data_IF_743232104633
#
_entry.id   IF_743232104633
#
_cell.length_a   1.000
_cell.length_b   1.000
_cell.length_c   1.000
_cell.angle_alpha   90.00
_cell.angle_beta   90.00
_cell.angle_gamma   90.00
#
_symmetry.space_group_name_H-M   'P 1'
#
loop_
_entity.id
_entity.type
_entity.pdbx_description
1 polymer ?
#
# COMPACT_ATOMS: atom_id res chain seq x y z
N UNK A 1 -7.92 0.71 4.98
CA UNK A 1 -6.65 0.40 4.22
C UNK A 1 -6.62 -0.43 3.61
N UNK A 2 -7.64 -1.13 2.90
CA UNK A 2 -8.05 -2.29 2.26
C UNK A 2 -8.71 -2.22 0.51
N UNK A 3 -8.49 -3.69 0.22
CA UNK A 3 -8.89 -3.20 -1.60
C UNK A 3 -9.98 -2.29 -1.46
N UNK A 4 -11.01 -2.50 -0.92
CA UNK A 4 -12.28 -1.82 -0.72
C UNK A 4 -12.29 -0.23 -0.51
N UNK A 5 -11.19 -0.21 0.16
CA UNK A 5 -11.04 1.78 0.03
C UNK A 5 -10.37 2.18 -1.26
N UNK A 6 -9.32 0.93 -1.76
CA UNK A 6 -8.81 1.52 -2.88
C UNK A 6 -9.69 1.45 -4.15
N UNK A 7 -10.75 0.55 -3.91
CA UNK A 7 -11.85 0.36 -4.76
C UNK A 7 -13.06 1.68 -5.06
N UNK A 8 -13.49 2.02 -3.96
CA UNK A 8 -14.27 3.51 -3.76
C UNK A 8 -13.78 4.39 -3.86
N UNK A 9 -12.35 4.29 -3.77
CA UNK A 9 -11.65 5.33 -4.15
C UNK A 9 -11.56 5.70 -6.07
N UNK A 10 -11.61 4.73 -6.70
CA UNK A 10 -11.00 4.58 -8.17
C UNK A 10 -12.70 4.02 -8.67
N UNK A 11 -13.59 4.24 -7.97
CA UNK A 11 -15.58 4.44 -8.54
C UNK A 11 -15.34 6.42 -8.49
N UNK A 12 -15.02 6.83 -7.69
CA UNK A 12 -15.01 8.34 -7.56
C UNK A 12 -13.53 8.80 -8.78
N UNK A 13 -12.71 8.31 -8.88
CA UNK A 13 -11.42 8.66 -10.15
C UNK A 13 -11.18 7.54 -10.88
N UNK A 14 -11.63 6.91 -11.34
CA UNK A 14 -10.74 5.87 -12.27
C UNK A 14 -9.51 5.90 -12.86
N UNK A 15 -9.29 7.08 -13.45
CA UNK A 15 -8.12 7.60 -13.98
C UNK A 15 -6.63 7.84 -13.10
N UNK A 16 -7.75 7.56 -11.84
CA UNK A 16 -6.31 7.48 -10.65
C UNK A 16 -5.41 6.19 -10.38
N UNK A 17 -6.08 5.07 -10.89
CA UNK A 17 -5.74 3.86 -11.44
C UNK A 17 -4.12 3.28 -11.07
N UNK A 18 -3.27 4.24 -11.58
CA UNK A 18 -1.64 4.34 -11.69
C UNK A 18 -0.90 4.67 -10.35
N UNK A 19 -1.75 5.74 -9.59
CA UNK A 19 -1.65 6.47 -8.37
C UNK A 19 -2.45 5.79 -7.04
N UNK A 20 -3.33 5.39 -7.14
CA UNK A 20 -3.80 4.39 -6.12
C UNK A 20 -3.74 3.10 -5.74
N UNK A 21 -3.28 2.74 -4.77
CA UNK A 21 -2.73 1.83 -3.82
C UNK A 21 -3.08 1.63 -2.28
N UNK A 22 -3.28 0.37 -1.86
CA UNK A 22 -3.07 0.24 -0.53
C UNK A 22 -1.60 0.14 -0.30
N UNK A 23 -1.88 0.21 1.48
CA UNK A 23 -0.38 0.56 1.73
C UNK A 23 0.62 -0.43 1.91
N UNK A 24 -0.05 -2.02 1.68
CA UNK A 24 0.64 -3.01 1.70
C UNK A 24 1.23 -3.35 0.35
N UNK A 25 -0.04 -3.12 -0.46
CA UNK A 25 0.11 -3.07 -1.93
C UNK A 25 1.86 -2.53 -2.52
N UNK A 26 1.49 -1.20 -2.51
CA UNK A 26 2.81 -0.06 -2.28
C UNK A 26 3.74 -0.85 -2.03
N UNK A 27 4.01 -1.02 -0.33
CA UNK A 27 5.17 -1.11 0.24
C UNK A 27 5.67 -2.93 -0.38
N UNK A 28 4.57 -3.24 -0.86
CA UNK A 28 5.18 -4.62 -1.85
C UNK A 28 5.54 -4.70 -3.08
N UNK A 29 4.98 -4.03 -3.55
CA UNK A 29 5.57 -3.31 -5.16
C UNK A 29 6.75 -2.90 -4.69
N UNK A 30 7.34 -2.02 -4.10
CA UNK A 30 8.84 -0.98 -3.39
C UNK A 30 9.74 -2.24 -3.25
N UNK A 31 9.18 -3.34 -2.24
CA UNK A 31 10.62 -4.43 -1.79
C UNK A 31 10.45 -5.28 -2.99
N UNK A 32 9.88 -5.88 -3.92
CA UNK A 32 10.11 -6.75 -4.88
C UNK A 32 10.72 -6.11 -6.70
N UNK A 33 10.52 -4.76 -6.58
CA UNK A 33 10.82 -4.13 -7.94
C UNK A 33 12.07 -3.28 -7.82
N UNK A 34 12.17 -2.71 -6.15
CA UNK A 34 13.14 -2.02 -5.91
C UNK A 34 12.97 -0.32 -6.82
N UNK A 35 11.37 -0.20 -6.87
CA UNK A 35 10.89 0.89 -7.30
C UNK A 35 12.00 2.52 -6.68
N UNK A 36 11.58 3.23 -7.74
CA UNK A 36 12.09 4.49 -7.27
C UNK A 36 11.48 5.73 -7.33
N UNK A 37 10.17 5.52 -8.45
CA UNK A 37 9.31 6.53 -8.52
C UNK A 37 8.01 6.46 -8.22
N UNK A 38 6.83 6.78 -8.39
CA UNK A 38 5.34 6.33 -8.14
C UNK A 38 4.70 5.84 -9.31
N UNK A 39 5.71 6.07 -10.27
CA UNK A 39 5.48 4.99 -11.66
C UNK A 39 5.79 3.87 -12.16
N UNK A 40 7.11 3.57 -11.40
CA UNK A 40 7.52 2.13 -11.41
C UNK A 40 6.65 1.55 -10.33
N UNK A 41 6.29 2.38 -9.42
CA UNK A 41 5.17 1.42 -8.23
C UNK A 41 4.08 0.79 -9.50
N UNK A 42 3.37 2.08 -10.09
CA UNK A 42 2.39 1.29 -10.61
C UNK A 42 2.67 0.13 -12.05
N UNK A 43 3.91 0.65 -12.47
CA UNK A 43 4.84 -0.53 -13.47
C UNK A 43 4.76 -1.93 -13.08
N UNK A 44 5.18 -2.06 -11.27
CA UNK A 44 5.81 -3.33 -10.57
C UNK A 44 3.87 -3.78 -10.44
N UNK A 45 2.93 -3.18 -10.68
CA UNK A 45 1.47 -3.99 -10.26
C UNK A 45 1.35 -5.31 -11.32
N UNK A 46 2.11 -5.61 -12.15
CA UNK A 46 2.07 -6.81 -12.76
C UNK A 46 2.76 -8.01 -12.27
N UNK A 47 3.55 -7.93 -11.66
CA UNK A 47 4.36 -8.74 -11.15
C UNK A 47 4.49 -9.03 -9.46
N UNK A 48 3.14 -8.56 -9.18
CA UNK A 48 2.57 -8.76 -8.14
C UNK A 48 1.32 -9.90 -8.26
N UNK A 49 0.97 -10.94 -7.87
CA UNK A 49 -0.42 -11.76 -7.71
C UNK A 49 -1.49 -11.00 -6.76
N UNK A 50 -2.42 -10.19 -7.05
CA UNK A 50 -3.71 -9.59 -6.95
C UNK A 50 -4.37 -10.21 -5.29
N UNK A 51 -3.93 -11.79 -5.23
CA UNK A 51 -4.49 -12.47 -3.82
C UNK A 51 -3.65 -12.55 -3.07
N UNK A 52 -2.07 -11.89 -3.01
CA UNK A 52 -1.06 -12.07 -2.39
C UNK A 52 -0.62 -10.70 -1.32
N UNK A 53 -1.69 -10.19 -1.63
CA UNK A 53 -1.17 -8.36 -0.47
C UNK A 53 -2.16 -8.41 0.38
N UNK A 54 -2.18 -9.04 1.37
CA UNK A 54 -2.89 -8.66 2.64
C UNK A 54 -3.71 -7.32 2.88
N UNK A 55 -4.80 -7.27 3.32
CA UNK A 55 -4.93 -5.82 4.06
C UNK A 55 -4.73 -5.33 5.41
N UNK A 56 -5.10 -4.21 5.62
CA UNK A 56 -5.18 -4.07 6.80
C UNK A 56 -6.14 -3.74 7.65
N UNK A 57 -6.02 -4.51 8.78
CA UNK A 57 -7.35 -4.83 9.27
C UNK A 57 -7.75 -3.62 10.41
N UNK A 58 -9.35 -3.40 10.16
CA UNK A 58 -9.86 -2.01 11.11
C UNK A 58 -9.72 -2.43 12.25
N UNK A 59 -8.92 -1.43 13.35
CA UNK A 59 -9.17 -1.89 14.67
C UNK A 59 -10.37 -1.59 15.69
N UNK A 60 -11.02 -0.57 14.74
CA UNK A 60 -12.13 0.34 15.72
C UNK A 60 -12.88 -0.85 16.40
N UNK A 61 -13.21 -0.69 17.34
CA UNK A 61 -14.07 -1.18 18.50
C UNK A 61 -13.88 -2.82 18.92
N UNK A 62 -12.04 -2.88 18.81
CA UNK A 62 -11.44 -3.84 19.63
C UNK A 62 -10.79 -3.87 20.49
N UNK A 63 -10.06 -4.66 21.07
CA UNK A 63 -9.11 -4.71 22.17
C UNK A 63 -7.86 -4.04 21.88
N UNK A 64 -7.31 -3.26 22.86
CA UNK A 64 -6.00 -2.52 22.42
C UNK A 64 -4.51 -3.23 22.02
N UNK A 65 -5.07 -5.07 22.36
CA UNK A 65 -3.91 -5.49 21.42
C UNK A 65 -4.04 -5.84 20.08
N UNK A 66 -5.25 -5.66 19.52
CA UNK A 66 -5.44 -5.56 18.02
C UNK A 66 -4.99 -4.24 17.21
N UNK A 67 -5.14 -2.96 18.22
CA UNK A 67 -4.61 -1.84 17.65
C UNK A 67 -2.95 -2.00 17.96
N UNK A 68 -2.39 -2.50 19.08
CA UNK A 68 -0.98 -2.60 18.92
C UNK A 68 -0.21 -3.36 17.68
N UNK A 69 -1.05 -4.39 17.59
CA UNK A 69 -0.65 -5.48 16.07
C UNK A 69 -0.88 -5.02 14.92
N UNK A 70 -1.77 -4.16 14.97
CA UNK A 70 -2.35 -3.49 13.11
C UNK A 70 -1.12 -2.39 13.05
N UNK A 71 -0.75 -0.94 14.15
CA UNK A 71 0.27 -0.50 14.68
C UNK A 71 1.79 -0.97 14.03
N UNK A 72 1.87 -2.36 14.96
CA UNK A 72 3.42 -2.74 14.43
C UNK A 72 3.33 -2.82 12.69
N UNK A 73 2.07 -3.72 12.45
CA UNK A 73 2.12 -4.18 11.09
C UNK A 73 2.14 -2.71 10.29
N UNK A 74 1.61 -1.32 10.35
CA UNK A 74 1.72 -0.39 9.12
C UNK A 74 3.35 0.08 9.52
N UNK A 75 3.84 0.18 10.82
CA UNK A 75 5.58 0.22 10.92
C UNK A 75 6.11 -0.25 9.96
N UNK A 76 6.19 -2.13 9.94
CA UNK A 76 6.43 -2.85 9.19
C UNK A 76 6.38 -2.31 7.72
N UNK A 77 5.32 -1.61 7.44
CA UNK A 77 4.69 -1.52 5.90
C UNK A 77 5.44 -0.06 5.21
N UNK A 78 5.88 1.06 6.18
CA UNK A 78 6.04 2.45 5.93
C UNK A 78 7.44 2.64 5.25
N UNK A 79 8.54 2.15 5.92
CA UNK A 79 10.02 2.18 5.51
C UNK A 79 10.01 2.43 3.95
N UNK A 80 9.69 0.88 3.04
CA UNK A 80 10.27 0.81 1.34
C UNK A 80 8.85 1.40 0.80
N UNK A 81 7.85 2.34 1.34
CA UNK A 81 6.91 3.52 0.60
C UNK A 81 7.85 4.84 1.11
N UNK A 82 8.05 5.03 1.71
CA UNK A 82 9.19 6.75 2.34
C UNK A 82 10.10 6.31 1.54
N UNK A 83 10.67 5.51 1.14
CA UNK A 83 11.98 5.23 0.36
C UNK A 83 11.75 5.85 -0.81
N UNK A 84 10.66 5.24 -1.53
CA UNK A 84 10.35 5.55 -2.84
C UNK A 84 9.89 6.90 -3.06
N UNK A 85 8.66 7.43 -2.01
CA UNK A 85 8.93 8.84 -1.73
C UNK A 85 9.53 9.85 -1.82
N UNK A 86 10.87 9.49 -1.22
CA UNK A 86 12.30 10.35 -0.64
C UNK A 86 13.16 10.42 -2.17
N UNK A 87 12.97 9.33 -2.52
CA UNK A 87 13.54 9.40 -4.15
C UNK A 87 13.07 9.76 -5.75
N UNK A 88 11.45 9.73 -4.81
CA UNK A 88 10.83 10.54 -6.15
C UNK A 88 10.60 12.25 -6.26
N UNK A 89 11.50 12.82 -4.97
CA UNK A 89 11.34 14.10 -4.68
C UNK A 89 12.86 14.80 -4.77
N UNK A 90 13.57 14.00 -5.10
CA UNK A 90 14.98 14.20 -5.94
C UNK A 90 14.81 14.14 -7.28
#
# INVERSE_FOLDING_TARGET
>A
MTKQHREAVLEIAPQKLHRTFTLAEAAQIALLTNARTVEDLSNGRAFIPAEQVPDIMDPIGRARSVFDAVGAKIAELLPPVLDVCERSLG
#
